data_IF_885474164858
#
_entry.id   IF_885474164858
#
_cell.length_a   1.000
_cell.length_b   1.000
_cell.length_c   1.000
_cell.angle_alpha   90.00
_cell.angle_beta   90.00
_cell.angle_gamma   90.00
#
_symmetry.space_group_name_H-M   'P 1'
#
loop_
_entity.id
_entity.type
_entity.pdbx_description
1 polymer ?
#
# COMPACT_ATOMS: atom_id res chain seq x y z
N UNK A 1 9.15 -5.44 -15.51
CA UNK A 1 9.48 -3.95 -15.38
C UNK A 1 8.39 -3.15 -14.91
N UNK A 2 8.54 -2.56 -13.50
CA UNK A 2 6.71 -1.73 -13.24
C UNK A 2 7.52 -0.51 -14.09
N UNK A 3 6.22 -0.18 -15.10
CA UNK A 3 5.86 0.77 -15.44
C UNK A 3 4.66 1.97 -14.36
N UNK A 4 5.35 2.90 -13.81
CA UNK A 4 4.60 4.24 -13.53
C UNK A 4 3.63 4.76 -14.19
N UNK A 5 3.40 4.09 -14.97
CA UNK A 5 2.25 5.24 -15.92
C UNK A 5 1.11 4.55 -16.45
N UNK A 6 0.99 3.19 -15.59
CA UNK A 6 -0.01 2.30 -16.14
C UNK A 6 -0.84 2.55 -14.35
N UNK A 7 -0.90 3.55 -14.29
CA UNK A 7 -1.75 3.74 -12.93
C UNK A 7 -3.54 3.44 -13.00
N UNK A 8 -3.77 3.55 -14.09
CA UNK A 8 -5.26 3.07 -14.49
C UNK A 8 -5.36 1.75 -14.23
N UNK A 9 -4.29 0.76 -14.64
CA UNK A 9 -4.35 -0.42 -15.17
C UNK A 9 -4.20 -1.30 -13.67
N UNK A 10 -3.10 -0.57 -12.72
CA UNK A 10 -2.98 -1.44 -11.32
C UNK A 10 -4.04 -0.33 -10.15
N UNK A 11 -4.81 0.97 -10.38
CA UNK A 11 -5.36 1.50 -9.58
C UNK A 11 -6.62 0.73 -9.45
N UNK A 12 -7.55 -0.08 -10.35
CA UNK A 12 -8.99 -0.38 -10.34
C UNK A 12 -9.55 -0.53 -8.90
N UNK A 13 -8.49 -0.52 -8.25
CA UNK A 13 -9.29 -1.32 -6.66
C UNK A 13 -8.89 0.08 -5.70
N UNK A 14 -8.45 1.31 -5.92
CA UNK A 14 -8.55 2.20 -5.47
C UNK A 14 -9.83 3.28 -6.38
N UNK A 15 -10.60 3.56 -5.46
CA UNK A 15 -12.18 4.85 -5.47
C UNK A 15 -12.12 5.80 -5.45
N UNK A 16 -10.21 6.71 -4.69
CA UNK A 16 -10.08 8.19 -4.63
C UNK A 16 -8.76 8.16 -5.03
N UNK A 17 -8.88 8.78 -6.27
CA UNK A 17 -7.28 9.66 -6.76
C UNK A 17 -6.28 9.80 -5.91
N UNK A 18 -7.02 10.78 -5.11
CA UNK A 18 -5.77 11.31 -3.81
C UNK A 18 -5.44 10.29 -2.74
N UNK A 19 -5.17 9.06 -2.61
CA UNK A 19 -5.37 7.76 -2.27
C UNK A 19 -4.48 7.04 -3.02
N UNK A 20 -4.61 7.13 -3.98
CA UNK A 20 -3.92 5.96 -4.76
C UNK A 20 -2.46 6.93 -5.24
N UNK A 21 -2.55 8.25 -5.38
CA UNK A 21 -1.57 9.53 -5.49
C UNK A 21 -0.45 9.01 -3.92
N UNK A 22 -0.66 9.00 -3.14
CA UNK A 22 -0.55 8.72 -1.86
C UNK A 22 -0.13 7.71 -1.66
N UNK A 23 -0.69 6.24 -2.16
CA UNK A 23 0.30 5.16 -2.56
C UNK A 23 1.37 5.21 -3.23
N UNK A 24 0.99 5.33 -4.63
CA UNK A 24 2.42 5.72 -5.25
C UNK A 24 3.62 6.38 -5.05
N UNK A 25 3.19 7.74 -4.06
CA UNK A 25 4.35 8.34 -3.14
C UNK A 25 5.57 7.66 -2.02
N UNK A 26 4.33 6.89 -1.35
CA UNK A 26 4.74 6.38 -0.67
C UNK A 26 5.22 4.91 -0.76
N UNK A 27 5.16 4.49 -2.18
CA UNK A 27 5.86 3.02 -2.17
C UNK A 27 7.59 3.59 -3.28
N UNK A 28 7.24 5.09 -3.70
CA UNK A 28 8.78 5.19 -4.70
C UNK A 28 9.55 5.65 -3.75
N UNK A 29 8.78 6.60 -2.47
CA UNK A 29 10.02 7.17 -1.61
C UNK A 29 9.94 5.71 -0.43
N UNK A 30 9.95 4.79 -0.42
CA UNK A 30 10.13 3.75 0.88
C UNK A 30 9.70 4.06 2.20
N UNK A 31 8.36 5.00 1.93
CA UNK A 31 7.88 5.81 3.19
C UNK A 31 6.70 4.89 3.51
N UNK A 32 7.00 4.25 5.41
CA UNK A 32 5.88 3.18 5.73
C UNK A 32 4.48 4.49 5.59
N UNK A 33 3.38 4.05 5.16
CA UNK A 33 2.36 4.67 5.64
C UNK A 33 1.69 4.69 7.13
N UNK A 34 1.53 5.70 7.51
CA UNK A 34 0.66 6.05 8.66
C UNK A 34 -0.90 5.54 8.56
N UNK A 35 -1.49 5.10 7.63
CA UNK A 35 -2.92 4.85 7.51
C UNK A 35 -2.65 3.47 8.26
N UNK A 36 -3.83 3.00 9.43
CA UNK A 36 -4.02 1.86 9.46
C UNK A 36 -5.50 0.79 8.90
N UNK A 37 -5.76 1.82 7.33
CA UNK A 37 -6.93 1.42 6.68
C UNK A 37 -6.05 -0.12 5.77
N UNK A 38 -7.04 -1.29 6.22
CA UNK A 38 -6.04 -2.43 5.63
C UNK A 38 -6.33 -2.39 4.12
N UNK A 39 -7.30 -1.71 3.36
CA UNK A 39 -7.39 -1.74 1.70
C UNK A 39 -6.57 -0.69 1.22
N UNK A 40 -6.01 0.43 2.46
CA UNK A 40 -4.86 0.91 1.82
C UNK A 40 -3.28 -0.16 1.86
N UNK A 41 -3.47 -0.64 3.04
CA UNK A 41 -1.74 -1.10 3.11
C UNK A 41 -1.96 -2.35 1.93
N UNK A 42 -2.94 -3.05 1.86
CA UNK A 42 -2.84 -4.21 0.73
C UNK A 42 -2.81 -3.79 -0.34
N UNK A 43 -2.97 -2.74 -0.96
CA UNK A 43 -2.55 -2.02 -2.02
C UNK A 43 -0.70 -1.28 -1.86
N UNK A 44 -0.20 -0.99 -1.07
CA UNK A 44 1.07 -1.02 -1.11
C UNK A 44 1.90 -2.01 -1.40
N UNK A 45 1.31 -3.10 -0.44
CA UNK A 45 1.89 -4.53 -1.41
C UNK A 45 2.12 -5.30 -2.62
N UNK A 46 0.85 -5.21 -2.84
CA UNK A 46 0.66 -5.36 -4.41
C UNK A 46 0.93 -4.45 -5.30
N UNK A 47 1.51 -3.26 -5.16
CA UNK A 47 2.17 -2.22 -5.90
C UNK A 47 3.68 -1.88 -5.57
N UNK A 48 4.57 -2.67 -4.57
CA UNK A 48 5.78 -3.00 -4.56
C UNK A 48 6.41 -4.16 -4.74
N UNK A 49 7.65 -4.15 -5.75
CA UNK A 49 8.62 -5.05 -5.59
C UNK A 49 9.56 -5.03 -4.30
N UNK A 50 9.61 -4.05 -3.64
CA UNK A 50 10.56 -4.22 -2.66
C UNK A 50 10.23 -4.94 -1.76
N UNK A 51 11.00 -5.96 -1.45
CA UNK A 51 10.61 -6.91 -0.48
C UNK A 51 10.64 -6.71 1.44
N UNK A 52 11.72 -5.52 1.65
CA UNK A 52 11.83 -5.35 3.10
C UNK A 52 10.48 -4.34 3.30
N UNK A 53 10.28 -3.37 2.20
CA UNK A 53 9.23 -2.35 2.26
C UNK A 53 8.17 -3.55 2.68
N UNK A 54 8.10 -4.15 1.73
CA UNK A 54 6.45 -5.35 1.54
C UNK A 54 6.48 -6.03 3.31
N UNK A 55 7.12 -6.21 3.67
CA UNK A 55 7.67 -7.20 5.14
C UNK A 55 7.27 -6.13 5.95
N UNK A 56 7.29 -4.65 6.02
CA UNK A 56 7.00 -3.26 6.88
C UNK A 56 5.66 -3.53 7.30
N UNK A 57 4.83 -3.17 5.80
CA UNK A 57 3.71 -3.17 5.92
C UNK A 57 2.50 -4.33 6.24
N UNK A 58 3.40 -5.72 6.03
CA UNK A 58 2.52 -6.98 6.60
C UNK A 58 2.51 -6.77 8.00
N UNK A 59 3.84 -6.65 8.43
CA UNK A 59 3.72 -6.24 9.97
C UNK A 59 2.61 -5.79 10.84
N UNK A 60 2.37 -3.77 9.53
CA UNK A 60 1.21 -3.52 10.49
C UNK A 60 -0.10 -3.66 9.98
N UNK A 61 -0.45 -4.78 9.02
CA UNK A 61 -1.43 -5.68 8.65
C UNK A 61 -2.14 -6.38 9.72
N UNK A 62 -1.33 -6.74 10.31
CA UNK A 62 -1.12 -8.15 11.08
C UNK A 62 -1.46 -7.43 12.35
N UNK A 63 -0.96 -6.58 13.07
CA UNK A 63 -0.93 -5.52 13.86
C UNK A 63 -2.81 -5.04 13.97
N UNK A 64 -2.90 -4.19 12.70
CA UNK A 64 -4.28 -3.70 12.62
C UNK A 64 -5.23 -5.16 12.51
N UNK A 65 -5.11 -5.99 12.52
CA UNK A 65 -5.79 -7.35 12.41
C UNK A 65 -6.11 -7.76 13.69
N UNK A 66 -5.14 -7.63 14.20
CA UNK A 66 -5.23 -8.38 16.09
C UNK A 66 -5.70 -7.30 17.09
N UNK A 67 -5.74 -5.82 16.69
CA UNK A 67 -6.54 -4.57 17.40
C UNK A 67 -7.80 -4.96 17.31
N UNK A 68 -8.34 -5.39 16.14
CA UNK A 68 -9.64 -5.52 15.75
C UNK A 68 -10.57 -7.04 16.48
N UNK A 69 -9.42 -7.55 17.07
CA UNK A 69 -9.78 -9.23 16.68
C UNK A 69 -10.11 -9.36 18.59
N UNK A 70 -9.76 -8.08 18.90
CA UNK A 70 -10.09 -7.50 20.72
C UNK A 70 -11.34 -6.54 20.57
#
# INVERSE_FOLDING_TARGET
MYNPDCFELHHTHCRNKRVAIAIKKNVERRRVPTSRNLRTLESHIRLTGNKNYKRKIQKIIEEVKSERKN
#
